data_IF_764471848453
#
_entry.id   IF_764471848453
#
_cell.length_a   1.000
_cell.length_b   1.000
_cell.length_c   1.000
_cell.angle_alpha   90.00
_cell.angle_beta   90.00
_cell.angle_gamma   90.00
#
_symmetry.space_group_name_H-M   'P 1'
#
loop_
_entity.id
_entity.type
_entity.pdbx_description
1 polymer ?
#
# COMPACT_ATOMS: atom_id res chain seq x y z
N UNK A 1 21.68 8.98 -0.56
CA UNK A 1 21.23 10.54 -0.97
C UNK A 1 21.74 10.13 -2.56
N UNK A 2 20.78 11.10 -3.45
CA UNK A 2 21.08 10.87 -5.00
C UNK A 2 22.53 11.91 -5.25
N UNK A 3 23.05 11.50 -6.10
CA UNK A 3 24.50 12.33 -6.75
C UNK A 3 23.84 12.98 -7.98
N UNK A 4 22.86 14.71 -8.23
CA UNK A 4 22.71 15.20 -8.83
C UNK A 4 21.29 14.00 -9.57
N UNK A 5 20.55 13.79 -8.82
CA UNK A 5 19.66 12.76 -8.91
C UNK A 5 18.17 13.87 -8.73
N UNK A 6 17.05 13.27 -8.93
CA UNK A 6 15.56 14.03 -8.55
C UNK A 6 14.87 12.75 -7.52
N UNK A 7 14.79 12.88 -6.21
CA UNK A 7 13.98 12.14 -5.66
C UNK A 7 12.25 12.58 -5.64
N UNK A 8 11.50 11.77 -5.68
CA UNK A 8 9.83 11.92 -5.59
C UNK A 8 9.49 11.75 -4.37
N UNK A 9 9.32 12.85 -3.30
CA UNK A 9 8.81 12.46 -2.08
C UNK A 9 7.59 11.78 -2.09
N UNK A 10 6.74 10.48 -2.44
CA UNK A 10 5.63 9.82 -2.81
C UNK A 10 4.78 10.33 -1.32
N UNK A 11 5.28 10.71 -0.03
CA UNK A 11 4.36 10.98 0.60
C UNK A 11 3.47 12.20 0.15
N UNK A 12 3.73 13.15 -0.24
CA UNK A 12 3.57 14.60 -0.83
C UNK A 12 1.95 14.37 -1.66
N UNK A 13 1.86 12.81 -2.56
CA UNK A 13 0.52 12.79 -2.82
C UNK A 13 -0.59 12.61 -1.99
N UNK A 14 -0.10 12.43 -0.56
CA UNK A 14 -1.27 12.07 -0.03
C UNK A 14 -2.35 13.67 0.46
N UNK A 15 -1.39 15.04 0.36
CA UNK A 15 -2.15 16.19 -0.20
C UNK A 15 -2.89 16.35 -1.41
N UNK A 16 -3.18 16.06 -2.58
CA UNK A 16 -3.92 15.91 -3.46
C UNK A 16 -5.24 15.48 -3.25
N UNK A 17 -5.54 14.65 -2.31
CA UNK A 17 -6.42 13.85 -1.96
C UNK A 17 -7.58 14.43 -0.99
N UNK A 18 -6.58 15.32 -0.47
CA UNK A 18 -7.55 16.37 1.33
C UNK A 18 -8.17 17.16 0.23
N UNK A 19 -8.63 17.45 -0.38
CA UNK A 19 -9.36 18.70 -1.17
C UNK A 19 -10.70 18.27 -1.37
N UNK A 20 -10.76 16.65 -1.70
CA UNK A 20 -12.10 16.07 -2.37
C UNK A 20 -12.36 14.68 -1.25
N UNK A 21 -11.87 14.32 -0.27
CA UNK A 21 -12.61 13.73 0.46
C UNK A 21 -11.95 12.14 0.22
N UNK A 22 -11.80 11.63 -0.82
CA UNK A 22 -11.35 10.40 -1.52
C UNK A 22 -9.10 10.45 -0.88
N UNK A 23 -9.71 9.65 0.73
CA UNK A 23 -8.48 9.30 1.14
C UNK A 23 -7.81 8.09 -0.11
N UNK A 24 -6.22 8.58 -0.15
CA UNK A 24 -5.94 7.17 -1.78
C UNK A 24 -5.71 5.80 -1.17
N UNK A 25 -7.07 5.51 -0.19
CA UNK A 25 -7.21 4.27 -0.07
C UNK A 25 -9.17 3.82 -0.21
N UNK A 26 -9.57 3.27 -1.20
CA UNK A 26 -10.87 3.07 -1.67
C UNK A 26 -10.86 1.38 -1.15
N UNK A 27 -12.10 1.18 -0.28
CA UNK A 27 -12.72 -0.12 0.07
C UNK A 27 -13.78 -0.76 -0.67
N UNK A 28 -13.71 -1.81 -1.44
CA UNK A 28 -14.68 -2.46 -1.52
C UNK A 28 -14.63 -3.82 -1.13
N UNK A 29 -15.52 -4.70 -1.52
CA UNK A 29 -15.94 -5.71 -0.44
C UNK A 29 -15.16 -6.89 -0.62
N UNK A 30 -14.22 -6.94 -1.58
CA UNK A 30 -13.12 -8.53 -2.05
C UNK A 30 -11.78 -7.67 -2.35
N UNK A 31 -11.64 -6.76 -2.63
CA UNK A 31 -10.09 -5.75 -2.36
C UNK A 31 -10.19 -4.13 -2.30
N UNK A 32 -9.25 -3.50 -1.90
CA UNK A 32 -8.93 -2.39 -1.82
C UNK A 32 -7.82 -1.74 -2.69
N UNK A 33 -8.80 -0.45 -3.34
CA UNK A 33 -7.49 0.28 -4.04
C UNK A 33 -6.55 1.07 -3.28
N UNK A 34 -5.54 0.85 -3.41
CA UNK A 34 -4.38 1.88 -3.00
C UNK A 34 -3.34 2.83 -3.60
N UNK A 35 -3.18 3.38 -2.98
CA UNK A 35 -2.22 5.10 -3.48
C UNK A 35 -0.77 4.26 -3.31
N UNK A 36 0.12 4.47 -4.10
CA UNK A 36 1.70 3.51 -3.82
C UNK A 36 2.31 4.74 -2.78
N UNK A 37 2.25 5.12 -2.45
CA UNK A 37 2.35 6.30 -1.02
C UNK A 37 1.91 5.51 0.04
N UNK A 38 0.62 5.38 0.22
CA UNK A 38 0.15 5.03 1.59
C UNK A 38 1.08 4.02 2.35
N UNK A 39 0.80 3.90 3.42
CA UNK A 39 1.15 3.07 4.81
C UNK A 39 0.20 2.00 4.78
N UNK A 40 0.99 0.56 5.16
CA UNK A 40 0.18 -0.31 5.45
C UNK A 40 -0.51 -0.64 6.27
N UNK A 41 -0.50 0.89 7.38
CA UNK A 41 -1.22 0.71 8.86
C UNK A 41 -2.24 1.25 8.73
N UNK A 42 -2.43 2.53 7.25
CA UNK A 42 -3.39 3.15 7.37
C UNK A 42 -4.55 2.14 6.49
N UNK A 43 -3.98 1.50 5.38
CA UNK A 43 -4.32 0.52 4.69
C UNK A 43 -5.45 -0.56 6.04
N UNK A 44 -4.73 -0.92 6.85
CA UNK A 44 -5.53 -1.50 7.90
C UNK A 44 -6.50 -0.77 8.67
N UNK A 45 -6.24 0.20 9.07
CA UNK A 45 -7.47 0.62 9.87
C UNK A 45 -8.58 0.85 8.75
N UNK A 46 -8.63 1.48 7.46
CA UNK A 46 -9.55 1.46 6.62
C UNK A 46 -10.33 0.59 6.00
N UNK A 47 -9.63 -0.75 6.07
CA UNK A 47 -10.14 -1.86 5.72
C UNK A 47 -11.03 -3.04 6.73
N UNK A 48 -10.40 -2.67 7.95
CA UNK A 48 -11.04 -3.14 9.40
C UNK A 48 -12.80 -1.96 9.36
N UNK A 49 -12.65 -0.82 9.15
CA UNK A 49 -13.68 -0.43 9.34
C UNK A 49 -15.00 -0.78 8.01
N UNK A 50 -14.68 -2.01 7.37
CA UNK A 50 -15.40 -2.84 6.81
C UNK A 50 -15.91 -4.18 7.24
N UNK A 51 -14.90 -4.45 8.07
CA UNK A 51 -14.54 -5.59 8.96
C UNK A 51 -13.73 -6.64 7.99
N UNK A 52 -12.59 -6.17 7.37
CA UNK A 52 -11.90 -6.54 6.16
C UNK A 52 -9.99 -6.53 6.35
N UNK A 53 -9.44 -7.47 5.55
CA UNK A 53 -8.00 -7.07 6.31
C UNK A 53 -7.21 -7.70 5.08
N UNK A 54 -6.23 -7.62 4.41
CA UNK A 54 -5.24 -8.08 3.68
C UNK A 54 -4.55 -9.30 4.07
N UNK A 55 -4.61 -10.14 2.96
CA UNK A 55 -4.04 -11.44 3.68
C UNK A 55 -2.50 -11.67 3.82
N UNK A 56 -1.96 -10.63 3.29
CA UNK A 56 -0.32 -10.63 3.92
C UNK A 56 0.08 -9.52 3.93
N UNK A 57 0.87 -9.47 4.74
CA UNK A 57 1.75 -8.22 5.77
C UNK A 57 2.80 -8.58 5.71
N UNK A 58 3.74 -7.58 6.25
CA UNK A 58 5.06 -7.27 6.61
C UNK A 58 4.89 -6.87 8.34
N UNK A 59 6.23 -7.39 8.94
CA UNK A 59 6.48 -7.56 10.19
C UNK A 59 6.33 -5.94 10.63
N UNK A 60 6.52 -5.18 10.10
CA UNK A 60 6.46 -3.57 10.55
C UNK A 60 5.38 -2.31 9.00
N UNK A 61 4.35 -1.83 9.73
CA UNK A 61 3.19 -1.75 9.16
C UNK A 61 3.61 -0.64 8.65
N UNK A 62 4.53 0.91 9.74
CA UNK A 62 4.81 2.07 8.75
C UNK A 62 5.93 2.14 7.45
N UNK A 63 5.48 1.12 6.73
CA UNK A 63 6.01 0.84 5.63
C UNK A 63 4.84 1.35 4.03
N UNK A 64 5.41 1.98 3.12
CA UNK A 64 4.57 2.05 1.65
C UNK A 64 4.20 0.83 1.38
N UNK A 65 3.07 0.81 0.50
CA UNK A 65 2.47 -0.08 -0.39
C UNK A 65 3.73 -0.13 -1.51
N UNK A 66 3.59 0.57 -2.59
CA UNK A 66 4.28 0.48 -3.32
C UNK A 66 6.24 -0.02 -3.30
N UNK A 67 6.58 0.53 -1.80
CA UNK A 67 7.75 0.65 -1.57
C UNK A 67 7.66 -1.18 -1.38
N UNK A 68 6.89 -1.99 -0.72
CA UNK A 68 7.05 -3.12 -0.01
C UNK A 68 6.68 -4.69 -1.29
N UNK A 69 5.75 -4.20 -2.34
CA UNK A 69 5.33 -4.43 -3.83
C UNK A 69 6.49 -4.75 -4.82
N UNK A 70 7.78 -3.38 -4.17
CA UNK A 70 8.47 -3.21 -5.25
C UNK A 70 10.02 -4.48 -4.66
N UNK A 71 9.41 -5.27 -3.59
CA UNK A 71 10.61 -6.12 -3.04
C UNK A 71 9.37 -7.50 -3.01
N UNK A 72 8.57 -7.59 -2.15
CA UNK A 72 8.23 -8.90 -2.12
C UNK A 72 7.09 -8.59 -1.25
N UNK A 73 7.37 -8.00 -0.04
CA UNK A 73 6.46 -8.06 1.24
C UNK A 73 6.51 -9.28 2.29
N UNK A 74 7.22 -9.87 3.13
CA UNK A 74 7.22 -11.05 3.21
C UNK A 74 6.87 -11.04 5.01
N UNK A 75 5.97 -11.94 5.54
CA UNK A 75 6.34 -11.87 7.08
C UNK A 75 5.23 -13.24 7.76
N UNK A 76 5.01 -13.73 8.54
CA UNK A 76 4.58 -15.62 9.15
C UNK A 76 3.41 -15.39 7.92
N UNK A 77 2.28 -14.87 7.44
CA UNK A 77 1.39 -15.48 6.46
C UNK A 77 1.59 -15.98 5.25
N UNK A 78 3.49 -15.92 4.63
CA UNK A 78 3.49 -15.79 3.87
C UNK A 78 3.56 -17.65 3.54
N UNK A 79 3.70 -18.23 4.01
CA UNK A 79 3.50 -19.51 4.26
C UNK A 79 2.44 -20.18 3.67
N UNK A 80 1.54 -19.48 4.24
CA UNK A 80 0.04 -19.92 3.53
C UNK A 80 -0.32 -19.30 2.23
N UNK A 81 -0.44 -18.07 2.47
CA UNK A 81 -0.66 -17.06 1.65
C UNK A 81 -0.06 -16.28 0.39
N UNK A 82 1.41 -16.39 0.15
CA UNK A 82 2.49 -15.88 -0.55
C UNK A 82 2.79 -14.63 -0.11
N UNK A 83 3.96 -14.04 -0.29
CA UNK A 83 4.29 -12.27 -0.13
C UNK A 83 3.24 -11.60 -0.46
N UNK A 84 2.93 -10.48 0.15
CA UNK A 84 1.97 -9.32 -0.69
C UNK A 84 2.33 -9.35 -1.96
N UNK A 85 3.37 -9.53 -3.27
CA UNK A 85 3.11 -9.29 -4.49
C UNK A 85 2.47 -10.56 -5.27
N UNK A 86 1.93 -11.28 -4.11
CA UNK A 86 1.13 -12.56 -4.91
C UNK A 86 -0.45 -12.47 -4.78
N UNK A 87 -0.59 -11.19 -3.51
CA UNK A 87 -1.93 -10.56 -3.25
C UNK A 87 -2.61 -9.52 -3.86
N UNK A 88 -1.79 -8.95 -5.16
CA UNK A 88 -2.23 -7.75 -5.92
C UNK A 88 -3.08 -8.23 -6.80
N UNK A 89 -3.91 -7.54 -7.31
CA UNK A 89 -5.16 -7.98 -8.67
C UNK A 89 -4.28 -6.81 -10.13
N UNK A 90 -3.99 -5.78 -9.79
CA UNK A 90 -3.46 -4.94 -10.66
C UNK A 90 -2.75 -3.99 -10.01
N UNK A 91 -1.84 -2.80 -11.05
CA UNK A 91 -1.49 -1.63 -10.91
C UNK A 91 -1.46 -0.65 -11.62
N UNK A 92 -1.47 0.32 -11.32
CA UNK A 92 -1.05 1.58 -12.50
C UNK A 92 0.54 2.00 -12.07
N UNK A 93 0.56 1.68 -13.52
CA UNK A 93 2.51 2.27 -13.18
C UNK A 93 3.04 3.50 -14.28
N UNK A 94 4.01 4.21 -13.81
CA UNK A 94 4.16 5.21 -14.54
C UNK A 94 6.31 4.85 -15.19
N UNK A 95 6.15 4.50 -16.14
CA UNK A 95 7.65 3.88 -16.90
C UNK A 95 8.06 4.89 -17.32
#
# INVERSE_FOLDING_TARGET
MTNDGVVVNMTELNKGFGNNGSSGIVVFDNFVDVGGEQIWIDVLHATLEKGLTPLSWTDYLYLSVGGTLSNAGISGQTSRFGPQISNVLELDVVT
#
